data_IF_091360915185
#
_entry.id   IF_091360915185
#
_cell.length_a   1.000
_cell.length_b   1.000
_cell.length_c   1.000
_cell.angle_alpha   90.00
_cell.angle_beta   90.00
_cell.angle_gamma   90.00
#
_symmetry.space_group_name_H-M   'P 1'
#
loop_
_entity.id
_entity.type
_entity.pdbx_description
1 polymer ?
#
# COMPACT_ATOMS: atom_id res chain seq x y z
N UNK A 1 3.42 17.72 -17.35
CA UNK A 1 3.59 17.15 -16.11
C UNK A 1 2.73 17.99 -15.06
N UNK A 2 1.81 17.89 -14.19
CA UNK A 2 0.90 18.50 -13.57
C UNK A 2 1.38 18.39 -12.01
N UNK A 3 1.87 19.49 -11.46
CA UNK A 3 1.54 19.57 -9.87
C UNK A 3 1.40 18.46 -8.48
N UNK A 4 1.86 18.46 -7.97
CA UNK A 4 0.98 17.73 -6.68
C UNK A 4 0.28 18.04 -6.79
N UNK A 5 -0.19 19.45 -6.05
CA UNK A 5 -1.34 20.01 -5.17
C UNK A 5 -2.19 20.02 -6.43
N UNK A 6 -2.00 20.16 -7.80
CA UNK A 6 -2.90 19.98 -8.65
C UNK A 6 -3.07 18.10 -8.55
N UNK A 7 -2.46 17.51 -8.97
CA UNK A 7 -2.99 16.38 -9.17
C UNK A 7 -3.50 15.66 -8.06
N UNK A 8 -3.20 15.81 -6.81
CA UNK A 8 -4.08 15.28 -5.57
C UNK A 8 -5.43 15.16 -5.68
N UNK A 9 -6.48 16.64 -5.82
CA UNK A 9 -7.81 16.60 -6.12
C UNK A 9 -8.23 15.43 -7.14
N UNK A 10 -7.49 15.91 -8.28
CA UNK A 10 -8.33 14.84 -9.30
C UNK A 10 -8.02 13.52 -9.07
N UNK A 11 -6.95 13.21 -8.44
CA UNK A 11 -6.79 11.83 -7.79
C UNK A 11 -8.03 11.23 -7.05
N UNK A 12 -8.46 11.90 -6.57
CA UNK A 12 -9.43 11.65 -5.29
C UNK A 12 -11.00 12.02 -5.65
N UNK A 13 -10.88 13.17 -6.90
CA UNK A 13 -12.37 13.08 -7.42
C UNK A 13 -13.40 11.91 -8.27
N UNK A 14 -11.95 11.37 -8.04
CA UNK A 14 -12.81 9.50 -8.79
C UNK A 14 -13.52 8.77 -7.68
N UNK A 15 -14.53 8.05 -8.29
CA UNK A 15 -15.73 7.55 -7.92
C UNK A 15 -14.94 5.83 -7.46
N UNK A 16 -14.78 6.23 -5.31
CA UNK A 16 -14.89 5.10 -5.33
C UNK A 16 -13.25 4.75 -4.94
N UNK A 17 -12.42 6.18 -4.97
CA UNK A 17 -11.03 6.26 -4.11
C UNK A 17 -10.94 7.48 -2.77
N UNK A 18 -10.73 6.58 -1.91
CA UNK A 18 -10.39 6.99 -0.27
C UNK A 18 -9.01 7.39 -0.28
N UNK A 19 -9.14 8.29 0.74
CA UNK A 19 -7.76 8.41 1.67
C UNK A 19 -7.86 8.01 3.27
N UNK A 20 -7.29 6.76 2.86
CA UNK A 20 -7.14 5.67 4.41
C UNK A 20 -5.97 6.39 5.13
N UNK A 21 -6.39 6.28 6.57
CA UNK A 21 -5.29 7.29 7.59
C UNK A 21 -4.49 5.86 7.61
N UNK A 22 -3.25 6.41 8.07
CA UNK A 22 -1.88 5.32 8.33
C UNK A 22 -2.07 5.77 10.45
N UNK A 23 -2.58 4.22 10.49
CA UNK A 23 -2.54 4.01 11.86
C UNK A 23 -1.68 3.59 12.42
N UNK A 24 -1.09 3.41 14.08
CA UNK A 24 -0.36 3.16 15.16
C UNK A 24 -0.30 1.53 14.89
N UNK A 25 -1.31 0.47 14.10
CA UNK A 25 -1.63 -0.56 13.99
C UNK A 25 -0.33 -0.82 12.72
N UNK A 26 -1.00 -0.24 11.84
CA UNK A 26 0.04 -0.04 10.68
C UNK A 26 1.10 -0.20 10.27
N UNK A 27 1.32 1.23 11.05
CA UNK A 27 2.94 1.21 11.33
C UNK A 27 3.94 0.36 12.03
N UNK A 28 3.38 -0.03 12.65
CA UNK A 28 3.84 -1.71 14.21
C UNK A 28 3.87 -2.28 12.71
N UNK A 29 2.78 -3.12 12.14
CA UNK A 29 2.72 -4.11 11.45
C UNK A 29 3.75 -3.80 9.94
N UNK A 30 4.20 -2.59 9.23
CA UNK A 30 5.33 -2.63 8.33
C UNK A 30 6.65 -2.74 8.93
N UNK A 31 7.03 -2.75 9.79
CA UNK A 31 7.86 -3.32 11.37
C UNK A 31 8.13 -4.73 11.06
N UNK A 32 7.06 -5.54 11.09
CA UNK A 32 6.88 -7.30 11.22
C UNK A 32 6.43 -7.53 10.04
N UNK A 33 6.90 -7.25 8.95
CA UNK A 33 6.39 -7.92 7.64
C UNK A 33 6.60 -9.93 8.17
N UNK A 34 6.49 -10.79 8.06
CA UNK A 34 6.43 -12.02 7.65
C UNK A 34 7.39 -12.33 6.41
N UNK A 35 8.82 -13.36 7.18
CA UNK A 35 9.61 -13.69 6.05
C UNK A 35 10.51 -12.71 5.24
N UNK A 36 11.13 -13.08 4.16
CA UNK A 36 11.74 -11.74 3.85
C UNK A 36 11.34 -10.71 3.53
N UNK A 37 10.92 -9.91 3.52
CA UNK A 37 9.97 -8.39 2.41
C UNK A 37 11.32 -7.48 2.18
N UNK A 38 10.90 -6.89 0.80
CA UNK A 38 11.80 -5.88 0.35
C UNK A 38 12.08 -4.42 1.61
N UNK A 39 13.42 -3.78 1.40
CA UNK A 39 13.22 -2.88 2.51
C UNK A 39 13.29 -1.95 2.54
N UNK A 40 11.88 -1.13 1.44
CA UNK A 40 11.63 0.55 0.97
C UNK A 40 10.46 0.18 2.32
N UNK A 41 10.71 1.41 3.06
CA UNK A 41 9.67 2.09 4.06
C UNK A 41 8.17 2.02 3.31
N UNK A 42 8.17 2.68 2.09
CA UNK A 42 6.77 2.63 1.63
C UNK A 42 6.50 1.68 0.89
N UNK A 43 6.76 0.39 0.27
CA UNK A 43 6.30 -0.80 0.31
C UNK A 43 5.94 -1.31 1.81
N UNK A 44 6.55 -1.57 2.73
CA UNK A 44 6.80 -1.68 3.94
C UNK A 44 4.97 -1.48 4.53
N UNK A 45 4.99 -0.49 4.52
CA UNK A 45 3.37 1.00 4.93
C UNK A 45 2.42 0.42 3.64
N UNK A 46 2.77 0.40 2.71
CA UNK A 46 1.30 -0.40 1.59
C UNK A 46 1.25 -1.62 1.72
N UNK A 47 1.91 -2.56 1.76
CA UNK A 47 2.03 -4.09 2.25
C UNK A 47 0.91 -4.36 3.42
N UNK A 48 1.92 -3.82 4.27
CA UNK A 48 1.06 -3.74 5.76
C UNK A 48 -0.14 -3.24 6.21
N UNK A 49 -0.31 -2.23 5.67
CA UNK A 49 -2.01 -1.80 4.98
C UNK A 49 -2.98 -2.57 4.73
N UNK A 50 -2.52 -3.71 3.58
CA UNK A 50 -3.30 -4.58 3.08
C UNK A 50 -3.86 -5.32 3.98
N UNK A 51 -2.43 -5.96 4.69
CA UNK A 51 -2.59 -7.40 5.65
C UNK A 51 -3.63 -6.83 6.75
N UNK A 52 -3.49 -5.63 6.96
CA UNK A 52 -4.33 -5.11 8.24
C UNK A 52 -6.09 -4.83 8.20
N UNK A 53 -5.77 -3.90 6.83
CA UNK A 53 -7.17 -3.90 6.40
C UNK A 53 -8.06 -5.42 5.73
N UNK A 54 -7.23 -6.62 5.23
CA UNK A 54 -7.63 -7.85 4.54
C UNK A 54 -8.00 -7.60 3.30
N UNK A 55 -7.58 -6.49 2.75
CA UNK A 55 -7.33 -6.21 0.87
C UNK A 55 -6.81 -6.72 0.07
N UNK A 56 -6.77 -7.54 -0.74
CA UNK A 56 -6.45 -7.55 -2.02
C UNK A 56 -5.05 -5.98 -2.54
N UNK A 57 -4.53 -5.83 -2.45
CA UNK A 57 -3.42 -5.04 -3.06
C UNK A 57 -2.76 -5.16 -4.80
N UNK A 58 -3.35 -4.05 -5.40
CA UNK A 58 -3.58 -3.57 -6.51
C UNK A 58 -2.13 -3.01 -6.64
N UNK A 59 -0.91 -3.80 -7.63
CA UNK A 59 0.19 -3.64 -8.13
C UNK A 59 1.10 -4.25 -9.55
N UNK A 60 1.84 -3.02 -9.70
CA UNK A 60 2.91 -3.81 -11.06
C UNK A 60 4.29 -4.37 -10.26
N UNK A 61 4.48 -4.22 -8.82
CA UNK A 61 5.96 -4.65 -8.23
C UNK A 61 5.90 -5.67 -8.33
N UNK A 62 6.96 -6.45 -9.13
CA UNK A 62 6.73 -7.76 -9.05
C UNK A 62 7.50 -8.37 -8.16
N UNK A 63 7.93 -8.41 -7.21
CA UNK A 63 8.57 -8.30 -5.69
C UNK A 63 7.47 -8.68 -4.45
N UNK A 64 6.51 -7.36 -4.92
CA UNK A 64 5.51 -7.08 -3.91
C UNK A 64 4.86 -8.44 -4.28
N UNK A 65 4.43 -8.73 -5.87
CA UNK A 65 3.51 -9.56 -6.25
C UNK A 65 4.01 -11.11 -6.12
N UNK A 66 5.56 -11.35 -5.92
CA UNK A 66 5.88 -12.26 -5.35
C UNK A 66 6.06 -12.65 -3.68
N UNK A 67 5.50 -11.73 -3.15
CA UNK A 67 5.30 -11.76 -1.85
C UNK A 67 4.09 -12.42 -1.23
N UNK A 68 4.45 -13.56 -1.01
CA UNK A 68 3.14 -14.53 -0.77
C UNK A 68 2.44 -14.57 0.94
N UNK A 69 3.27 -13.17 1.73
CA UNK A 69 2.20 -12.82 2.62
C UNK A 69 1.16 -11.97 2.62
N UNK A 70 0.94 -11.65 1.18
CA UNK A 70 0.05 -10.30 0.97
C UNK A 70 -1.25 -11.02 -0.03
N UNK A 71 -2.00 -10.58 -0.27
CA UNK A 71 -2.92 -10.97 -1.24
C UNK A 71 -2.91 -9.92 -2.89
N UNK A 72 -2.67 -10.48 -3.92
CA UNK A 72 -2.75 -9.13 -4.83
C UNK A 72 -3.53 -9.49 -6.19
N UNK A 73 -3.62 -9.01 -6.89
CA UNK A 73 -4.48 -8.53 -7.70
C UNK A 73 -3.63 -7.78 -9.04
N UNK A 74 -3.39 -8.51 -10.06
CA UNK A 74 -2.60 -7.26 -11.62
C UNK A 74 -3.23 -7.41 -12.58
#
# INVERSE_FOLDING_TARGET
PVSLERWFPLAFAYPGVALLPLTPEIALASTRLPGSFHRDPADQLIVATARVLKCPLLTSDTRILAYEHVRTIS
#
